data_IF_747033718970
#
_entry.id   IF_747033718970
#
_cell.length_a   1.000
_cell.length_b   1.000
_cell.length_c   1.000
_cell.angle_alpha   90.00
_cell.angle_beta   90.00
_cell.angle_gamma   90.00
#
_symmetry.space_group_name_H-M   'P 1'
#
loop_
_entity.id
_entity.type
_entity.pdbx_description
1 polymer ?
#
# COMPACT_ATOMS: atom_id res chain seq x y z
N UNK A 1 8.90 -12.52 9.20
CA UNK A 1 8.53 -12.07 10.75
C UNK A 1 8.24 -10.77 10.35
N UNK A 2 9.78 -9.67 9.95
CA UNK A 2 9.30 -8.13 9.99
C UNK A 2 8.19 -7.82 9.07
N UNK A 3 8.44 -8.12 7.87
CA UNK A 3 7.07 -7.91 6.53
C UNK A 3 6.14 -8.15 7.33
N UNK A 4 5.76 -9.23 7.87
CA UNK A 4 4.08 -9.77 8.77
C UNK A 4 4.13 -8.40 9.56
N UNK A 5 4.97 -8.38 10.30
CA UNK A 5 4.86 -6.94 11.91
C UNK A 5 3.73 -5.55 10.81
N UNK A 6 4.72 -5.39 10.24
CA UNK A 6 4.92 -4.12 9.43
C UNK A 6 3.35 -3.96 8.26
N UNK A 7 3.36 -5.41 8.02
CA UNK A 7 1.65 -5.61 7.01
C UNK A 7 0.48 -5.23 8.43
N UNK A 8 0.88 -5.38 9.63
CA UNK A 8 -0.45 -5.51 10.25
C UNK A 8 -0.21 -4.51 10.92
N UNK A 9 1.01 -3.79 11.49
CA UNK A 9 0.73 -2.46 11.03
C UNK A 9 0.20 -1.33 10.42
N UNK A 10 -0.03 -1.51 9.30
CA UNK A 10 -0.20 -0.96 8.04
C UNK A 10 -1.77 -0.93 7.74
N UNK A 11 -2.49 -2.36 8.31
CA UNK A 11 -3.64 -2.58 8.61
C UNK A 11 -4.36 -1.54 9.62
N UNK A 12 -3.73 -1.93 10.53
CA UNK A 12 -4.40 -0.70 11.92
C UNK A 12 -4.35 0.61 11.60
N UNK A 13 -3.25 1.21 10.30
CA UNK A 13 -3.12 2.79 10.60
C UNK A 13 -4.17 2.86 9.39
N UNK A 14 -4.56 1.44 8.32
CA UNK A 14 -5.50 1.99 7.40
C UNK A 14 -6.39 1.99 7.31
N UNK A 15 -7.26 0.93 9.08
CA UNK A 15 -8.62 1.37 9.32
C UNK A 15 -8.63 1.94 10.42
N UNK A 16 -7.40 2.80 11.06
CA UNK A 16 -7.68 4.19 11.23
C UNK A 16 -7.77 5.24 10.64
N UNK A 17 -7.31 5.40 9.81
CA UNK A 17 -7.96 6.45 8.31
C UNK A 17 -9.19 6.10 7.75
N UNK A 18 -9.26 5.15 6.91
CA UNK A 18 -10.09 4.62 5.83
C UNK A 18 -11.65 4.01 7.04
N UNK A 19 -13.03 3.72 6.75
CA UNK A 19 -13.84 3.51 7.70
C UNK A 19 -13.68 1.81 7.36
N UNK A 20 -13.64 1.69 6.28
CA UNK A 20 -13.78 -0.26 5.13
C UNK A 20 -12.48 -0.22 4.06
N UNK A 21 -12.08 -1.32 3.98
CA UNK A 21 -11.56 -0.91 2.66
C UNK A 21 -12.42 -2.49 2.11
N UNK A 22 -13.06 -2.37 0.67
CA UNK A 22 -13.88 -3.71 -0.09
C UNK A 22 -13.08 -4.03 -0.73
N UNK A 23 -12.96 -5.41 -1.04
CA UNK A 23 -12.21 -5.72 -2.51
C UNK A 23 -13.25 -7.31 -2.61
N UNK A 24 -13.47 -6.36 -4.52
CA UNK A 24 -13.89 -7.13 -5.16
C UNK A 24 -12.58 -8.26 -5.54
N UNK A 25 -13.48 -9.53 -6.30
CA UNK A 25 -12.60 -10.70 -6.78
C UNK A 25 -11.37 -11.28 -6.27
N UNK A 26 -11.10 -10.69 -4.92
CA UNK A 26 -10.08 -11.46 -3.99
C UNK A 26 -9.64 -12.71 -4.63
N UNK A 27 -10.48 -13.54 -4.70
CA UNK A 27 -9.78 -14.97 -5.52
C UNK A 27 -9.24 -15.33 -6.82
N UNK A 28 -9.42 -13.99 -7.44
CA UNK A 28 -8.74 -14.11 -8.76
C UNK A 28 -6.76 -13.91 -8.78
N UNK A 29 -6.37 -13.38 -6.69
CA UNK A 29 -5.31 -13.02 -6.43
C UNK A 29 -4.52 -14.61 -6.55
N UNK A 30 -3.44 -14.97 -7.24
CA UNK A 30 -2.48 -15.82 -7.62
C UNK A 30 -1.87 -15.82 -6.08
N UNK A 31 -2.58 -17.44 -5.78
CA UNK A 31 -1.65 -17.43 -4.27
C UNK A 31 0.06 -17.44 -4.26
N UNK A 32 0.45 -18.16 -5.46
CA UNK A 32 1.85 -18.35 -5.80
C UNK A 32 2.29 -18.23 -7.15
N UNK A 33 3.71 -18.03 -7.86
CA UNK A 33 4.34 -17.97 -8.75
C UNK A 33 4.36 -16.44 -8.80
N UNK A 34 5.54 -16.10 -10.07
CA UNK A 34 6.15 -15.03 -10.53
C UNK A 34 4.39 -14.00 -11.13
N UNK A 35 4.56 -12.50 -10.28
CA UNK A 35 3.62 -11.74 -10.35
C UNK A 35 3.72 -10.55 -10.35
N UNK A 36 3.71 -10.09 -11.39
CA UNK A 36 3.63 -7.99 -11.63
C UNK A 36 2.22 -7.89 -11.11
N UNK A 37 1.57 -6.78 -10.35
CA UNK A 37 0.82 -6.46 -9.71
C UNK A 37 0.59 -4.64 -10.48
N UNK A 38 -0.03 -4.62 -11.50
CA UNK A 38 -0.44 -3.12 -11.84
C UNK A 38 -1.59 -2.22 -11.34
N UNK A 39 -1.07 -1.66 -10.72
CA UNK A 39 -2.64 -0.36 -10.09
C UNK A 39 -2.28 0.69 -10.31
N UNK A 40 -3.26 1.10 -10.20
CA UNK A 40 -3.68 2.93 -10.48
C UNK A 40 -2.99 3.78 -9.64
N UNK A 41 -2.72 4.87 -9.51
CA UNK A 41 -2.13 5.56 -8.54
C UNK A 41 -2.75 6.87 -8.27
N UNK A 42 -4.00 6.76 -7.36
CA UNK A 42 -4.85 8.09 -7.43
C UNK A 42 -4.16 8.75 -6.07
N UNK A 43 -3.20 7.85 -4.97
CA UNK A 43 -3.25 8.31 -3.70
C UNK A 43 -2.05 8.00 -2.95
N UNK A 44 -0.99 7.85 -3.82
CA UNK A 44 0.82 8.27 -3.63
C UNK A 44 1.06 7.04 -3.06
N UNK A 45 1.61 7.33 -1.88
CA UNK A 45 2.34 6.06 -0.65
C UNK A 45 0.83 4.96 -0.35
N UNK A 46 -0.09 5.61 0.24
CA UNK A 46 -1.70 5.06 0.38
C UNK A 46 -1.65 3.70 -0.55
N UNK A 47 -1.85 3.71 -1.91
CA UNK A 47 -1.90 3.06 -3.32
C UNK A 47 -1.41 1.58 -2.74
N UNK A 48 -0.20 1.73 -2.51
CA UNK A 48 1.12 0.72 -2.30
C UNK A 48 0.66 0.14 -1.14
N UNK A 49 -0.03 0.87 -0.07
CA UNK A 49 0.15 0.53 1.84
C UNK A 49 -1.41 -0.67 1.37
N UNK A 50 -2.38 0.12 0.69
CA UNK A 50 -3.31 -0.70 0.49
C UNK A 50 -3.34 -1.83 -0.53
N UNK A 51 -2.73 -2.02 -1.29
CA UNK A 51 -2.22 -3.01 -2.88
C UNK A 51 -1.38 -4.55 -1.60
N UNK A 52 -0.47 -3.25 -0.60
CA UNK A 52 0.27 -4.55 -0.29
C UNK A 52 -0.34 -5.81 0.85
N UNK A 53 -1.59 -4.80 1.51
CA UNK A 53 -2.74 -5.21 2.48
C UNK A 53 -3.45 -6.12 2.00
N UNK A 54 -3.83 -5.85 0.64
CA UNK A 54 -4.83 -6.60 -0.07
C UNK A 54 -4.14 -7.97 -0.34
N UNK A 55 -2.93 -7.80 -0.85
CA UNK A 55 -2.08 -8.93 -1.41
C UNK A 55 -2.29 -10.06 -0.64
N UNK A 56 -2.37 -11.57 -0.39
CA UNK A 56 -1.94 -12.46 1.04
C UNK A 56 -0.86 -12.68 1.44
N UNK A 57 0.12 -12.30 0.46
CA UNK A 57 1.88 -12.77 0.32
C UNK A 57 2.80 -11.23 0.66
N UNK A 58 4.18 -12.15 0.54
CA UNK A 58 5.17 -10.67 0.21
C UNK A 58 4.84 -9.97 -1.05
N UNK A 59 4.98 -8.76 -1.21
CA UNK A 59 4.94 -8.00 -2.14
C UNK A 59 6.45 -6.87 -1.83
N UNK A 60 7.16 -6.76 -3.10
CA UNK A 60 8.48 -5.86 -3.36
C UNK A 60 7.55 -4.58 -4.22
N UNK A 61 7.64 -3.60 -3.58
CA UNK A 61 7.31 -2.62 -4.45
C UNK A 61 8.19 -1.71 -4.83
N UNK A 62 7.92 -0.82 -6.22
CA UNK A 62 8.18 -0.34 -6.93
C UNK A 62 8.47 1.52 -6.08
N UNK A 63 9.58 2.31 -6.44
CA UNK A 63 9.43 3.45 -5.67
C UNK A 63 10.10 4.46 -6.40
N UNK A 64 10.12 5.76 -5.95
CA UNK A 64 11.28 6.92 -6.69
C UNK A 64 11.98 6.72 -6.25
N UNK A 65 13.26 6.36 -7.15
CA UNK A 65 14.69 6.45 -7.27
C UNK A 65 15.44 7.62 -6.14
N UNK A 66 15.45 8.80 -6.14
CA UNK A 66 15.46 10.03 -5.42
C UNK A 66 14.80 9.60 -3.91
N UNK A 67 14.12 8.98 -3.31
CA UNK A 67 13.61 8.74 -2.31
C UNK A 67 15.15 7.87 -1.55
N UNK A 68 16.40 7.68 -2.19
CA UNK A 68 17.14 6.80 -1.80
C UNK A 68 18.40 7.22 -1.75
N UNK A 69 18.35 8.58 -2.03
CA UNK A 69 19.34 9.05 -1.11
C UNK A 69 19.21 9.87 0.19
N UNK A 70 18.73 8.94 0.36
CA UNK A 70 18.60 8.88 2.42
C UNK A 70 18.65 7.59 2.67
N UNK A 71 20.02 7.36 2.84
CA UNK A 71 20.57 6.53 3.54
C UNK A 71 19.78 5.52 4.60
N UNK A 72 18.96 5.69 5.39
CA UNK A 72 18.11 5.06 6.18
C UNK A 72 17.14 4.42 5.01
N UNK A 73 16.63 5.13 4.23
CA UNK A 73 15.40 4.85 3.44
C UNK A 73 15.71 3.91 2.49
N UNK A 74 17.10 4.00 2.34
CA UNK A 74 17.91 3.03 1.10
C UNK A 74 17.72 1.91 2.03
N UNK A 75 18.03 1.84 3.37
CA UNK A 75 18.21 0.56 4.05
C UNK A 75 16.77 -0.41 4.64
N UNK A 76 15.29 0.77 4.52
CA UNK A 76 14.64 0.31 4.82
C UNK A 76 13.97 -0.30 3.33
N UNK A 77 14.08 0.32 2.08
CA UNK A 77 13.82 -0.18 0.95
C UNK A 77 14.55 -1.52 1.05
N UNK A 78 15.85 -1.67 0.79
CA UNK A 78 16.26 -2.93 0.87
C UNK A 78 15.49 -3.79 1.62
N UNK A 79 15.22 -3.32 2.94
CA UNK A 79 14.44 -4.67 4.07
C UNK A 79 12.82 -4.84 3.24
N UNK A 80 12.14 -4.26 2.73
CA UNK A 80 11.31 -4.23 2.06
C UNK A 80 10.91 -4.80 0.78
N UNK A 81 12.16 -5.18 0.09
CA UNK A 81 12.23 -5.75 -1.61
C UNK A 81 11.59 -4.37 -1.97
N UNK A 82 11.79 -2.92 -1.95
CA UNK A 82 11.39 -1.74 -2.60
C UNK A 82 12.09 -1.76 -3.24
N UNK A 83 12.25 -1.66 -5.04
CA UNK A 83 12.87 -1.24 -5.89
C UNK A 83 12.85 0.52 -6.49
N UNK A 84 13.66 0.40 -6.37
CA UNK A 84 14.42 2.46 -6.68
C UNK A 84 14.10 2.55 -8.47
N UNK A 85 13.20 3.41 -9.03
CA UNK A 85 12.80 3.32 -10.15
C UNK A 85 12.89 4.96 -10.69
N UNK A 86 14.15 5.38 -11.72
CA UNK A 86 14.47 6.60 -12.27
C UNK A 86 12.79 6.79 -13.08
N UNK A 87 12.66 7.67 -12.75
CA UNK A 87 11.59 8.84 -13.68
C UNK A 87 12.18 9.46 -14.62
N UNK A 88 11.70 9.47 -15.91
CA UNK A 88 11.85 10.47 -17.05
C UNK A 88 11.39 11.78 -16.75
N UNK A 89 10.59 11.96 -16.20
CA UNK A 89 10.17 13.67 -15.17
C UNK A 89 11.55 13.61 -14.75
N UNK A 90 11.88 12.95 -13.51
CA UNK A 90 12.69 13.35 -12.49
C UNK A 90 14.46 13.53 -13.44
N UNK A 91 14.49 13.28 -14.36
CA UNK A 91 15.86 13.41 -15.15
C UNK A 91 16.18 14.77 -15.83
N UNK A 92 14.60 14.90 -16.72
CA UNK A 92 14.71 15.96 -17.16
C UNK A 92 14.80 17.28 -16.34
N UNK A 93 14.40 16.96 -15.32
CA UNK A 93 14.45 18.47 -14.37
C UNK A 93 15.94 18.54 -13.92
N UNK A 94 16.65 17.34 -14.10
CA UNK A 94 18.22 17.11 -13.58
C UNK A 94 19.34 17.27 -14.51
N UNK A 95 18.99 16.88 -15.66
CA UNK A 95 19.85 16.78 -17.03
C UNK A 95 19.29 16.82 -18.48
N UNK A 96 18.56 17.61 -18.82
CA UNK A 96 17.94 17.94 -19.65
C UNK A 96 17.46 17.32 -20.30
N UNK A 97 17.08 17.27 -22.02
CA UNK A 97 16.77 16.43 -22.65
C UNK A 97 16.77 15.05 -22.75
N UNK A 98 18.29 14.36 -22.74
CA UNK A 98 18.53 13.27 -23.07
C UNK A 98 18.40 12.41 -22.07
N UNK A 99 17.40 11.49 -21.99
CA UNK A 99 16.77 10.04 -21.06
C UNK A 99 17.70 8.92 -21.42
N UNK A 100 18.52 8.52 -20.79
CA UNK A 100 19.50 7.36 -20.91
C UNK A 100 18.38 5.94 -20.73
N UNK A 101 18.23 5.23 -21.66
CA UNK A 101 16.81 4.31 -21.91
C UNK A 101 17.40 2.96 -20.98
N UNK A 102 18.77 2.84 -21.10
CA UNK A 102 19.26 1.19 -19.99
C UNK A 102 18.98 1.83 -18.12
N UNK A 103 18.84 3.09 -17.86
CA UNK A 103 18.83 3.48 -16.68
C UNK A 103 17.99 2.80 -15.23
N UNK A 104 16.72 2.13 -15.95
CA UNK A 104 16.88 0.74 -15.20
C UNK A 104 17.21 -0.57 -15.47
N UNK A 105 18.32 -0.78 -16.31
CA UNK A 105 18.28 -2.02 -15.98
C UNK A 105 19.03 -2.46 -14.91
N UNK A 106 19.43 -1.83 -13.79
CA UNK A 106 19.72 -2.24 -12.71
C UNK A 106 18.50 -3.09 -12.17
N UNK A 107 17.52 -1.93 -11.46
CA UNK A 107 16.10 -1.95 -11.37
C UNK A 107 15.34 -3.17 -11.91
N UNK A 108 15.33 -3.47 -13.37
CA UNK A 108 14.11 -4.44 -13.70
C UNK A 108 15.89 -6.03 -13.74
N UNK A 109 16.53 -5.98 -13.45
CA UNK A 109 17.24 -7.45 -12.98
C UNK A 109 16.88 -7.51 -11.89
N UNK A 110 16.98 -6.86 -10.77
CA UNK A 110 16.43 -6.83 -9.59
C UNK A 110 15.21 -7.49 -9.43
N UNK A 111 13.76 -7.00 -10.05
CA UNK A 111 12.61 -7.18 -10.28
C UNK A 111 12.33 -8.47 -10.94
N UNK A 112 13.49 -8.86 -11.97
CA UNK A 112 13.54 -10.25 -12.26
C UNK A 112 14.04 -11.47 -11.83
N UNK A 113 14.83 -10.81 -10.98
CA UNK A 113 15.31 -11.59 -9.75
C UNK A 113 14.39 -12.18 -8.44
N UNK A 114 13.30 -11.33 -8.45
CA UNK A 114 12.20 -11.52 -7.56
C UNK A 114 11.26 -12.17 -8.45
N UNK A 115 10.99 -12.20 -9.34
CA UNK A 115 9.97 -12.96 -10.21
C UNK A 115 10.50 -14.52 -10.29
N UNK A 116 11.82 -14.80 -10.67
CA UNK A 116 12.56 -15.97 -10.90
C UNK A 116 12.31 -16.74 -9.52
N UNK A 117 12.79 -16.33 -8.60
CA UNK A 117 11.87 -16.99 -7.18
C UNK A 117 10.50 -16.67 -6.77
N UNK A 118 9.57 -16.99 -7.65
CA UNK A 118 8.10 -16.85 -7.85
C UNK A 118 7.61 -15.80 -7.07
N UNK A 119 8.11 -14.40 -6.66
CA UNK A 119 8.35 -13.31 -6.15
C UNK A 119 6.58 -12.21 -6.38
N UNK A 120 6.33 -11.46 -5.91
CA UNK A 120 5.34 -10.83 -6.67
C UNK A 120 5.64 -9.18 -6.15
N UNK A 121 5.26 -8.65 -7.24
CA UNK A 121 6.33 -7.24 -7.48
C UNK A 121 5.05 -6.26 -8.14
N UNK A 122 5.17 -5.06 -7.15
CA UNK A 122 3.46 -4.24 -7.45
C UNK A 122 4.61 -3.38 -8.58
N UNK A 123 3.68 -2.49 -9.15
CA UNK A 123 4.16 -1.37 -10.44
C UNK A 123 2.96 -0.33 -10.43
N UNK A 124 3.09 0.72 -10.43
CA UNK A 124 2.30 1.95 -10.95
C UNK A 124 2.23 1.96 -11.96
N UNK A 125 2.06 1.80 -13.30
CA UNK A 125 2.05 1.56 -14.93
C UNK A 125 2.28 3.44 -15.41
N UNK A 126 1.28 4.31 -14.47
CA UNK A 126 1.27 5.76 -14.86
C UNK A 126 2.63 6.28 -14.44
N UNK A 127 3.22 5.92 -13.63
CA UNK A 127 4.50 6.34 -13.36
C UNK A 127 4.88 7.25 -12.32
N UNK A 128 3.57 8.25 -11.89
CA UNK A 128 3.13 9.17 -10.82
C UNK A 128 1.85 8.69 -10.28
N UNK A 129 2.11 9.26 -9.58
CA UNK A 129 0.72 9.63 -8.43
C UNK A 129 -0.07 10.78 -8.89
N UNK A 130 -1.13 11.10 -9.13
CA UNK A 130 -2.21 12.20 -9.58
C UNK A 130 -3.27 11.82 -8.94
N UNK A 131 -4.29 13.04 -9.06
CA UNK A 131 -5.70 13.49 -8.44
C UNK A 131 -6.51 13.40 -9.31
N UNK A 132 -6.47 13.13 -10.97
CA UNK A 132 -7.35 12.77 -12.29
C UNK A 132 -8.08 11.73 -11.78
N UNK A 133 -9.29 11.74 -12.17
CA UNK A 133 -10.24 10.49 -12.41
C UNK A 133 -10.07 9.68 -13.13
N UNK A 134 -9.91 9.77 -14.19
CA UNK A 134 -8.97 9.46 -15.26
C UNK A 134 -8.18 8.44 -14.89
N UNK A 135 -7.51 7.58 -15.59
CA UNK A 135 -6.50 6.41 -15.99
C UNK A 135 -5.61 7.33 -16.40
N UNK A 136 -3.94 7.55 -16.14
CA UNK A 136 -3.29 8.33 -16.32
C UNK A 136 -2.56 7.53 -18.05
N UNK A 137 -2.20 8.19 -19.19
CA UNK A 137 -1.35 7.07 -19.70
C UNK A 137 -0.51 6.48 -19.32
N UNK A 138 -0.40 5.16 -19.54
CA UNK A 138 0.53 4.15 -18.96
C UNK A 138 2.19 4.54 -20.04
N UNK A 139 2.74 4.18 -18.91
CA UNK A 139 3.98 4.01 -19.42
C UNK A 139 4.68 2.42 -19.75
N UNK A 140 5.32 2.37 -20.77
CA UNK A 140 5.20 0.79 -21.35
C UNK A 140 6.54 0.18 -20.23
N UNK A 141 6.84 0.42 -19.01
CA UNK A 141 7.82 -0.10 -18.43
C UNK A 141 7.47 -1.44 -17.93
N UNK A 142 6.42 -1.39 -17.24
CA UNK A 142 5.78 -2.80 -16.75
C UNK A 142 5.52 -3.88 -18.36
N UNK A 143 5.00 -3.70 -19.15
CA UNK A 143 4.40 -3.98 -20.55
C UNK A 143 6.39 -5.11 -21.20
N UNK A 144 7.44 -4.00 -20.81
CA UNK A 144 8.81 -4.40 -21.40
C UNK A 144 9.33 -5.30 -20.30
N UNK A 145 9.00 -4.92 -18.98
CA UNK A 145 9.41 -5.93 -18.01
C UNK A 145 8.75 -7.50 -17.91
N UNK A 146 7.17 -7.63 -18.15
CA UNK A 146 6.63 -8.64 -18.72
C UNK A 146 7.29 -9.38 -20.04
N UNK A 147 7.59 -8.65 -20.80
CA UNK A 147 7.46 -9.43 -21.76
C UNK A 147 9.37 -9.90 -21.50
N UNK A 148 10.20 -8.96 -21.13
CA UNK A 148 12.32 -9.61 -20.69
C UNK A 148 11.75 -10.69 -20.12
N UNK A 149 11.10 -11.06 -19.03
CA UNK A 149 10.80 -11.90 -18.07
C UNK A 149 10.50 -12.96 -18.92
N UNK A 150 9.56 -13.19 -19.89
CA UNK A 150 9.24 -14.33 -20.77
C UNK A 150 10.21 -14.68 -21.68
N UNK A 151 10.75 -13.72 -22.36
CA UNK A 151 11.38 -14.18 -23.49
C UNK A 151 12.68 -14.11 -23.25
N UNK A 152 13.46 -13.71 -22.24
CA UNK A 152 15.01 -13.28 -22.28
C UNK A 152 15.19 -14.00 -20.97
N UNK A 153 14.53 -14.07 -19.78
CA UNK A 153 14.54 -14.37 -18.99
C UNK A 153 14.03 -16.15 -18.77
N UNK A 154 13.40 -16.20 -19.66
CA UNK A 154 12.24 -17.84 -19.82
C UNK A 154 11.79 -17.95 -18.14
N UNK A 155 11.40 -16.82 -17.91
CA UNK A 155 10.32 -17.02 -16.80
C UNK A 155 8.79 -17.70 -16.78
N UNK A 156 8.42 -18.62 -16.58
CA UNK A 156 7.27 -19.35 -16.52
C UNK A 156 6.39 -18.94 -15.85
N UNK A 157 4.84 -18.78 -16.03
CA UNK A 157 3.86 -19.20 -15.02
C UNK A 157 3.60 -17.01 -14.48
N UNK A 158 4.04 -16.48 -15.69
CA UNK A 158 4.21 -15.22 -15.18
C UNK A 158 2.90 -14.62 -15.24
N UNK A 159 2.23 -14.02 -14.52
CA UNK A 159 0.86 -13.45 -14.17
C UNK A 159 1.03 -11.81 -14.33
N UNK A 160 0.25 -10.79 -15.04
CA UNK A 160 0.19 -9.68 -14.69
C UNK A 160 -1.36 -9.64 -14.15
N UNK A 161 -1.38 -8.91 -13.02
CA UNK A 161 -2.55 -8.97 -11.91
C UNK A 161 -3.10 -7.31 -11.91
N UNK A 162 -3.97 -6.98 -12.80
CA UNK A 162 -4.62 -5.25 -12.25
C UNK A 162 -5.75 -5.40 -11.13
N UNK A 163 -5.14 -4.20 -10.51
CA UNK A 163 -6.23 -3.97 -9.72
C UNK A 163 -6.37 -2.51 -9.88
N UNK A 164 -7.97 -2.26 -9.72
CA UNK A 164 -7.92 -0.45 -9.72
C UNK A 164 -8.85 -0.57 -8.18
N UNK A 165 -7.99 1.03 -7.80
CA UNK A 165 -8.12 1.25 -6.68
C UNK A 165 -9.52 2.67 -7.03
N UNK A 166 -9.92 2.58 -5.84
CA UNK A 166 -11.28 3.73 -6.18
C UNK A 166 -11.65 3.78 -4.48
N UNK A 167 -11.69 5.72 -4.27
CA UNK A 167 -11.48 6.45 -3.05
C UNK A 167 -12.89 6.68 -2.80
N UNK A 168 -14.12 7.11 -2.04
CA UNK A 168 -14.93 8.11 -1.58
C UNK A 168 -14.21 9.31 -1.82
N UNK A 169 -13.58 9.39 -1.06
CA UNK A 169 -12.77 10.61 -0.44
C UNK A 169 -11.27 10.14 -0.10
N UNK A 170 -10.71 10.04 -0.91
CA UNK A 170 -8.84 9.91 -0.82
C UNK A 170 -8.07 10.87 0.02
N UNK A 171 -8.85 11.74 0.76
CA UNK A 171 -7.76 12.96 1.67
C UNK A 171 -8.58 13.19 2.99
N UNK A 172 -10.22 12.27 3.25
CA UNK A 172 -10.45 12.21 4.58
C UNK A 172 -10.44 11.19 5.15
N UNK A 173 -10.47 11.04 6.26
CA UNK A 173 -10.44 10.23 7.34
C UNK A 173 -11.97 9.74 7.42
N UNK A 174 -12.08 9.00 7.49
CA UNK A 174 -13.35 7.64 7.84
C UNK A 174 -14.11 7.55 6.33
N UNK A 175 -13.28 7.59 4.73
CA UNK A 175 -14.25 7.46 3.69
C UNK A 175 -13.91 5.91 3.38
N UNK A 176 -14.37 5.40 2.50
CA UNK A 176 -14.42 4.04 1.96
C UNK A 176 -13.58 3.77 1.07
N UNK A 177 -12.98 2.49 0.75
CA UNK A 177 -12.08 2.32 -0.44
C UNK A 177 -12.83 1.15 -0.98
N UNK A 178 -12.69 1.14 -2.18
CA UNK A 178 -12.61 0.26 -3.54
C UNK A 178 -11.36 -0.48 -4.05
N UNK A 179 -11.30 -1.59 -3.85
CA UNK A 179 -10.67 -2.50 -4.34
C UNK A 179 -11.06 -3.72 -5.54
N UNK A 180 -10.26 -3.16 -6.68
CA UNK A 180 -11.40 -4.23 -7.69
C UNK A 180 -10.14 -5.47 -8.12
N UNK A 181 -10.31 -6.46 -7.62
CA UNK A 181 -9.32 -7.49 -9.00
C UNK A 181 -9.44 -7.97 -9.98
N UNK A 182 -8.76 -7.43 -11.54
CA UNK A 182 -9.52 -8.08 -12.39
C UNK A 182 -8.44 -9.59 -12.78
N UNK A 183 -9.13 -10.56 -13.88
CA UNK A 183 -8.44 -11.11 -14.39
C UNK A 183 -6.71 -11.11 -14.51
N UNK A 184 -6.18 -11.74 -14.23
CA UNK A 184 -4.85 -12.27 -14.18
C UNK A 184 -4.23 -12.21 -16.14
N UNK A 185 -3.37 -11.66 -16.38
CA UNK A 185 -2.87 -11.84 -18.10
C UNK A 185 -2.15 -12.65 -17.78
N UNK A 186 -2.26 -14.05 -18.40
CA UNK A 186 -1.18 -15.48 -18.08
C UNK A 186 -0.27 -14.90 -19.16
N UNK A 187 0.63 -14.62 -19.01
CA UNK A 187 2.35 -14.48 -19.92
C UNK A 187 3.06 -15.45 -21.09
N UNK A 188 2.59 -16.71 -20.82
CA UNK A 188 2.57 -17.77 -21.00
C UNK A 188 1.99 -17.79 -22.25
N UNK A 189 0.74 -17.40 -22.03
CA UNK A 189 -0.20 -17.65 -23.83
C UNK A 189 -0.66 -16.21 -23.76
N UNK A 190 0.03 -14.91 -24.26
CA UNK A 190 -0.24 -13.85 -24.05
C UNK A 190 0.96 -14.27 -25.81
N UNK A 191 -0.11 -14.20 -27.05
CA UNK A 191 0.90 -13.81 -28.20
C UNK A 191 1.33 -12.85 -28.86
N UNK A 192 0.99 -11.44 -28.28
CA UNK A 192 1.75 -10.09 -28.29
C UNK A 192 3.22 -10.65 -28.02
N UNK A 193 4.39 -9.68 -29.13
CA UNK A 193 5.16 -9.75 -29.12
C UNK A 193 5.64 -8.31 -28.91
N UNK A 194 4.49 -7.72 -28.67
CA UNK A 194 4.78 -6.23 -28.79
C UNK A 194 4.51 -5.07 -27.50
N UNK A 195 5.32 -4.70 -26.81
CA UNK A 195 5.10 -3.99 -25.73
C UNK A 195 3.58 -2.82 -25.49
N UNK A 196 3.72 -2.56 -26.78
CA UNK A 196 2.42 -1.76 -26.33
C UNK A 196 0.99 -2.55 -26.57
N UNK A 197 0.94 -2.86 -27.56
CA UNK A 197 -0.15 -4.23 -27.17
C UNK A 197 -0.34 -4.01 -25.80
N UNK A 198 0.54 -4.70 -25.29
CA UNK A 198 0.49 -5.51 -23.47
C UNK A 198 0.42 -4.34 -22.73
N UNK A 199 0.74 -3.12 -23.32
CA UNK A 199 0.37 -1.88 -22.36
C UNK A 199 -1.12 -0.98 -22.76
N UNK A 200 -1.53 -1.51 -23.84
CA UNK A 200 -3.06 -1.08 -24.53
C UNK A 200 -4.06 -2.44 -23.28
N UNK A 201 -3.36 -3.69 -23.43
CA UNK A 201 -4.37 -4.82 -22.78
C UNK A 201 -4.52 -4.03 -20.96
N UNK A 202 -3.43 -3.86 -20.78
CA UNK A 202 -3.13 -2.98 -19.35
C UNK A 202 -4.06 -2.41 -18.78
N UNK A 203 -3.72 -1.06 -19.93
CA UNK A 203 -4.91 -0.08 -19.66
C UNK A 203 -6.26 -0.37 -19.69
N UNK A 204 -6.38 -0.71 -20.17
CA UNK A 204 -7.91 -1.59 -20.75
C UNK A 204 -8.56 -2.12 -19.90
N UNK A 205 -7.52 -2.79 -18.90
CA UNK A 205 -8.14 -3.95 -17.80
C UNK A 205 -8.32 -2.82 -16.90
N UNK A 206 -7.06 -1.80 -16.45
CA UNK A 206 -7.40 -0.95 -15.78
C UNK A 206 -8.70 0.32 -15.42
N UNK A 207 -8.59 0.92 -16.69
CA UNK A 207 -9.24 1.88 -17.43
C UNK A 207 -11.14 0.86 -16.93
N UNK A 208 -11.61 0.06 -16.78
CA UNK A 208 -12.60 -0.73 -17.00
C UNK A 208 -13.10 -0.87 -15.41
N UNK A 209 -12.10 -0.90 -14.29
CA UNK A 209 -12.12 -0.95 -12.94
C UNK A 209 -11.79 0.68 -12.32
N UNK A 210 -11.21 1.46 -12.67
CA UNK A 210 -10.86 3.21 -12.63
C UNK A 210 -12.06 3.86 -12.39
N UNK A 211 -12.60 3.55 -13.90
CA UNK A 211 -13.83 4.63 -14.30
C UNK A 211 -14.97 5.04 -13.90
N UNK A 212 -15.41 3.70 -13.22
CA UNK A 212 -16.78 3.35 -12.51
C UNK A 212 -16.15 4.32 -10.93
N UNK A 213 -17.06 5.74 -10.48
CA UNK A 213 -16.63 6.19 -9.05
C UNK A 213 -17.43 5.39 -8.34
N UNK A 214 -17.64 4.14 -8.34
CA UNK A 214 -18.80 3.48 -7.60
C UNK A 214 -17.75 2.37 -6.75
N UNK A 215 -17.95 2.87 -5.47
CA UNK A 215 -17.70 1.63 -4.53
C UNK A 215 -18.14 0.93 -4.56
N UNK A 216 -17.70 -0.49 -4.53
CA UNK A 216 -18.00 -1.70 -4.50
C UNK A 216 -19.06 -2.22 -3.26
N UNK A 217 -20.51 -2.61 -4.07
CA UNK A 217 -21.19 -2.92 -3.23
C UNK A 217 -21.39 -4.29 -2.26
N UNK A 218 -20.85 -5.22 -3.10
CA UNK A 218 -20.72 -6.27 -2.79
C UNK A 218 -19.01 -6.44 -2.55
N UNK A 219 -18.82 -7.18 -1.32
CA UNK A 219 -17.39 -7.47 -1.80
C UNK A 219 -17.07 -7.89 -0.14
N UNK A 220 -15.74 -8.82 -0.28
CA UNK A 220 -15.02 -9.26 0.71
C UNK A 220 -14.11 -8.37 1.36
N UNK A 221 -15.13 -7.96 2.99
CA UNK A 221 -14.11 -7.27 3.33
C UNK A 221 -12.90 -8.00 4.51
N UNK A 222 -11.48 -6.76 4.05
CA UNK A 222 -10.19 -7.37 4.24
C UNK A 222 -10.35 -7.44 5.88
N UNK A 223 -10.17 -8.23 6.50
CA UNK A 223 -9.79 -8.46 8.26
C UNK A 223 -10.96 -7.76 8.90
N UNK A 224 -12.20 -8.59 8.34
CA UNK A 224 -13.13 -8.84 9.45
C UNK A 224 -13.75 -9.85 10.29
N UNK A 225 -13.09 -10.95 10.42
CA UNK A 225 -13.49 -12.67 10.92
C UNK A 225 -13.04 -12.09 12.67
N UNK A 226 -13.96 -11.57 12.77
CA UNK A 226 -13.90 -11.65 15.03
C UNK A 226 -15.44 -12.73 15.24
N UNK A 227 -15.61 -13.27 14.98
CA UNK A 227 -16.48 -14.56 15.27
C UNK A 227 -16.18 -14.98 17.03
N UNK A 228 -14.98 -15.02 17.27
CA UNK A 228 -14.36 -15.79 18.75
C UNK A 228 -14.20 -14.99 19.77
N UNK A 229 -14.36 -13.95 19.58
CA UNK A 229 -14.69 -12.83 21.33
C UNK A 229 -15.49 -12.33 21.61
N UNK A 230 -15.28 -11.95 22.78
CA UNK A 230 -16.82 -11.30 23.61
C UNK A 230 -16.89 -10.16 23.26
N UNK A 231 -17.77 -9.68 22.53
CA UNK A 231 -17.94 -8.19 21.99
C UNK A 231 -18.22 -6.96 23.05
N UNK A 232 -18.43 -7.46 24.02
CA UNK A 232 -18.28 -6.55 25.42
C UNK A 232 -16.55 -5.95 25.56
N UNK A 233 -16.19 -7.43 25.65
CA UNK A 233 -14.38 -7.22 25.73
C UNK A 233 -13.54 -6.36 24.46
N UNK A 234 -14.28 -6.73 23.61
CA UNK A 234 -14.02 -5.79 22.14
C UNK A 234 -14.37 -4.15 22.02
N UNK A 235 -15.47 -3.94 22.70
CA UNK A 235 -15.81 -2.58 23.21
C UNK A 235 -15.20 -2.05 24.03
N UNK A 236 -14.89 -2.88 25.42
CA UNK A 236 -14.35 -2.04 26.15
C UNK A 236 -12.43 -1.34 25.69
N UNK A 237 -11.86 -2.83 24.69
CA UNK A 237 -10.31 -2.40 24.75
C UNK A 237 -10.49 -1.18 23.10
N UNK A 238 -11.49 -1.32 22.21
CA UNK A 238 -11.59 -0.40 21.61
C UNK A 238 -11.93 0.91 21.90
N UNK A 239 -12.94 0.75 23.03
CA UNK A 239 -12.76 2.40 23.79
C UNK A 239 -11.94 2.80 24.52
N UNK A 240 -10.69 2.52 24.68
CA UNK A 240 -9.82 2.42 25.47
C UNK A 240 -8.66 2.80 24.17
N UNK A 241 -8.83 2.04 23.00
CA UNK A 241 -7.68 2.10 21.88
C UNK A 241 -8.27 4.00 21.79
N UNK A 242 -9.76 4.16 20.95
CA UNK A 242 -9.94 5.65 20.87
C UNK A 242 -9.45 6.22 21.91
N UNK A 243 -9.25 6.27 23.26
CA UNK A 243 -9.18 7.62 24.16
C UNK A 243 -7.45 8.00 23.80
N UNK A 244 -6.88 7.10 23.90
CA UNK A 244 -5.66 7.20 23.74
C UNK A 244 -4.80 7.13 22.94
N UNK A 245 -5.25 7.14 21.68
CA UNK A 245 -4.68 7.15 20.57
C UNK A 245 -5.33 8.73 19.60
N UNK A 246 -6.54 9.27 20.11
CA UNK A 246 -7.33 10.06 19.26
C UNK A 246 -6.47 11.16 19.27
N UNK A 247 -5.45 11.89 20.40
CA UNK A 247 -4.97 12.70 20.25
C UNK A 247 -3.74 12.78 19.44
N UNK A 248 -2.48 11.89 19.84
CA UNK A 248 -1.76 11.36 18.88
C UNK A 248 -2.18 11.92 17.38
N UNK A 249 -3.24 11.31 16.88
CA UNK A 249 -3.94 11.25 15.74
C UNK A 249 -4.53 12.63 14.94
N UNK A 250 -5.21 13.43 15.91
CA UNK A 250 -5.65 14.58 15.25
C UNK A 250 -4.13 15.40 15.40
N UNK A 251 -3.19 15.44 16.30
CA UNK A 251 -1.96 16.40 16.02
C UNK A 251 -1.44 15.82 14.57
N UNK A 252 -1.32 14.29 14.35
CA UNK A 252 -0.94 14.12 13.21
C UNK A 252 -2.02 14.84 11.74
N UNK A 253 -3.11 14.48 11.35
CA UNK A 253 -4.36 15.11 10.74
C UNK A 253 -4.05 16.78 10.87
N UNK A 254 -3.88 17.26 11.84
CA UNK A 254 -3.70 18.75 11.52
C UNK A 254 -2.16 19.09 10.93
N UNK A 255 -1.37 18.75 11.37
CA UNK A 255 -0.23 18.62 10.66
C UNK A 255 0.20 18.36 9.73
N UNK A 256 -0.88 17.18 8.88
CA UNK A 256 -0.85 17.07 7.48
C UNK A 256 -1.42 17.60 6.86
N UNK A 257 -2.42 18.14 7.17
CA UNK A 257 -3.16 19.20 6.33
C UNK A 257 -2.53 20.28 6.14
N UNK A 258 -1.42 20.82 6.97
CA UNK A 258 -0.65 21.77 7.08
C UNK A 258 0.42 21.96 6.08
N UNK A 259 1.04 20.55 5.67
CA UNK A 259 2.30 19.81 5.54
C UNK A 259 1.86 19.63 3.98
N UNK A 260 0.74 19.12 3.30
CA UNK A 260 -0.20 18.98 2.07
C UNK A 260 0.03 20.28 1.27
N UNK A 261 1.03 19.84 0.18
CA UNK A 261 0.87 21.05 -0.95
C UNK A 261 0.22 20.46 -2.04
N UNK A 262 -0.59 18.50 -2.47
CA UNK A 262 -1.20 18.11 -3.15
C UNK A 262 -2.26 17.70 -2.76
N UNK A 263 -3.21 17.22 -3.27
CA UNK A 263 -4.54 16.67 -2.83
C UNK A 263 -4.76 15.24 -2.68
N UNK A 264 -3.15 14.33 -2.78
CA UNK A 264 -3.03 13.40 -2.78
C UNK A 264 -2.15 12.92 -1.56
N UNK A 265 -1.50 14.29 -1.06
CA UNK A 265 -0.50 13.99 -0.07
C UNK A 265 -1.34 13.96 1.81
N UNK A 266 -2.50 14.53 1.45
CA UNK A 266 -3.15 14.38 3.11
C UNK A 266 -2.76 12.96 3.86
N UNK A 267 -3.40 11.96 3.15
CA UNK A 267 -3.99 10.74 3.83
C UNK A 267 -2.43 9.85 4.41
N UNK A 268 -1.85 10.56 3.42
CA UNK A 268 0.09 9.77 3.28
C UNK A 268 0.48 10.42 4.30
N UNK A 269 0.95 11.67 4.47
CA UNK A 269 1.09 12.55 5.70
C UNK A 269 0.38 12.40 7.06
N UNK A 270 -1.12 12.27 6.89
CA UNK A 270 -1.42 11.80 8.42
C UNK A 270 -0.88 10.22 8.99
N UNK A 271 -1.06 9.29 8.02
CA UNK A 271 -0.66 7.82 8.24
C UNK A 271 0.91 8.06 9.16
N UNK A 272 1.83 9.03 7.98
CA UNK A 272 3.18 8.95 8.27
C UNK A 272 3.48 9.60 10.15
N UNK A 273 3.04 11.09 10.17
CA UNK A 273 2.76 11.60 11.64
C UNK A 273 2.29 10.82 12.39
N UNK A 274 0.86 10.08 12.27
CA UNK A 274 0.36 8.92 12.93
C UNK A 274 1.26 8.09 13.50
N UNK A 275 2.14 7.16 12.84
CA UNK A 275 2.56 6.82 13.39
C UNK A 275 3.74 7.15 14.45
N UNK A 276 4.29 8.45 13.87
CA UNK A 276 5.68 9.14 14.85
C UNK A 276 4.82 9.55 16.02
N UNK A 277 3.31 9.79 16.23
CA UNK A 277 2.96 10.25 17.41
C UNK A 277 2.78 9.43 17.98
N UNK A 278 1.92 8.31 17.61
CA UNK A 278 1.54 7.43 18.33
C UNK A 278 2.91 6.10 19.13
N UNK A 279 3.67 6.33 18.44
CA UNK A 279 5.11 5.59 19.03
C UNK A 279 5.71 6.61 20.04
N UNK A 280 5.76 7.85 20.12
CA UNK A 280 6.40 9.06 20.84
C UNK A 280 5.40 8.95 22.04
N UNK A 281 4.08 8.90 21.82
CA UNK A 281 2.65 8.87 22.78
C UNK A 281 3.17 7.49 23.73
N UNK A 282 3.45 6.53 22.86
CA UNK A 282 3.69 5.33 23.57
C UNK A 282 4.94 5.29 24.90
N UNK A 283 6.09 5.81 24.29
CA UNK A 283 7.15 6.29 24.81
C UNK A 283 6.90 6.93 25.92
N UNK A 284 6.24 7.48 25.83
CA UNK A 284 5.85 8.77 27.36
C UNK A 284 4.99 7.98 28.03
N UNK A 285 3.90 7.45 27.55
CA UNK A 285 2.97 6.47 28.91
C UNK A 285 3.93 5.33 29.67
N UNK A 286 4.75 4.55 28.99
CA UNK A 286 5.86 3.48 29.35
C UNK A 286 6.77 4.38 30.28
N UNK A 287 7.05 5.55 29.99
CA UNK A 287 8.12 5.89 30.69
C UNK A 287 7.60 6.69 32.27
N UNK A 288 6.52 7.24 32.05
CA UNK A 288 5.88 7.33 33.37
C UNK A 288 5.01 6.06 33.83
N UNK A 289 4.62 4.95 33.56
CA UNK A 289 4.16 3.97 34.10
C UNK A 289 5.24 3.07 34.92
N UNK A 290 6.21 3.17 34.31
CA UNK A 290 7.64 2.69 34.53
C UNK A 290 7.89 3.11 36.07
N UNK A 291 8.36 4.31 35.94
CA UNK A 291 8.39 5.30 36.96
C UNK A 291 7.28 5.30 38.20
N UNK A 292 5.90 5.27 37.91
CA UNK A 292 5.08 4.80 39.08
C UNK A 292 5.15 3.63 39.67
N UNK A 293 4.88 2.72 38.68
CA UNK A 293 4.85 1.08 38.79
C UNK A 293 5.74 0.22 39.42
N UNK A 294 6.99 0.90 39.33
CA UNK A 294 8.42 0.51 39.53
C UNK A 294 8.97 -1.07 38.76
N UNK A 295 8.21 -1.35 38.32
CA UNK A 295 7.94 -3.06 37.75
C UNK A 295 7.52 -3.10 36.30
N UNK A 296 8.66 -4.25 35.39
CA UNK A 296 8.78 -4.40 33.98
C UNK A 296 7.61 -5.07 33.66
N UNK A 297 7.00 -6.16 34.83
CA UNK A 297 6.09 -6.51 34.29
C UNK A 297 4.93 -5.72 33.66
N UNK A 298 4.42 -4.75 34.79
CA UNK A 298 3.13 -3.79 34.52
C UNK A 298 3.25 -2.95 33.33
N UNK A 299 4.72 -2.36 32.93
CA UNK A 299 5.01 -1.68 31.66
C UNK A 299 4.70 -2.63 30.84
N UNK A 300 5.16 -3.70 30.69
CA UNK A 300 4.87 -4.93 29.69
C UNK A 300 3.31 -5.03 29.31
N UNK A 301 2.68 -5.52 30.75
CA UNK A 301 1.19 -5.60 30.53
C UNK A 301 0.23 -4.50 30.01
N UNK A 302 0.50 -3.16 30.33
CA UNK A 302 0.20 -2.06 29.94
C UNK A 302 0.69 -1.82 28.29
N UNK A 303 1.57 -2.31 27.90
CA UNK A 303 2.03 -2.16 26.61
C UNK A 303 1.22 -2.56 25.69
N UNK A 304 0.67 -4.14 26.10
CA UNK A 304 0.06 -4.88 25.72
C UNK A 304 -1.77 -4.41 25.63
N UNK A 305 -2.18 -3.38 26.33
CA UNK A 305 -3.80 -2.76 26.75
C UNK A 305 -3.36 -1.73 25.73
N UNK A 306 -2.01 -1.20 25.32
CA UNK A 306 -1.81 -0.09 24.33
C UNK A 306 -2.08 -0.59 22.99
N UNK A 307 -1.40 -1.97 22.33
CA UNK A 307 -1.69 -2.30 21.28
C UNK A 307 -3.02 -3.09 20.87
N UNK A 308 -3.63 -3.34 22.00
CA UNK A 308 -4.92 -4.20 22.12
C UNK A 308 -6.01 -3.31 21.56
N UNK A 309 -5.99 -2.04 22.38
CA UNK A 309 -6.52 -0.60 22.40
C UNK A 309 -6.88 -0.18 20.71
N UNK A 310 -5.61 -0.15 20.22
CA UNK A 310 -4.90 0.00 18.65
C UNK A 310 -5.83 -0.42 17.97
N UNK A 311 -5.19 -1.82 18.16
CA UNK A 311 -6.05 -2.84 17.17
C UNK A 311 -7.40 -3.24 17.29
N UNK A 312 -8.32 -3.41 18.48
CA UNK A 312 -9.64 -3.06 18.43
C UNK A 312 -10.56 -1.86 17.76
N UNK A 313 -9.60 -0.78 18.45
CA UNK A 313 -10.21 0.35 17.71
C UNK A 313 -9.96 0.79 15.85
N UNK A 314 -9.46 -0.09 15.23
CA UNK A 314 -9.49 -0.06 14.19
C UNK A 314 -10.06 -0.57 13.45
N UNK A 315 -10.48 -2.23 14.08
CA UNK A 315 -11.33 -3.01 13.28
C UNK A 315 -12.67 -3.15 13.77
N UNK A 316 -13.04 -2.68 15.21
CA UNK A 316 -14.56 -2.62 15.48
C UNK A 316 -15.43 -2.12 14.99
N UNK A 317 -16.46 -2.39 14.35
CA UNK A 317 -17.57 -1.62 13.24
C UNK A 317 -17.71 -0.08 14.10
N UNK A 318 -17.49 1.08 13.32
CA UNK A 318 -18.15 2.21 14.02
C UNK A 318 -19.23 2.19 13.28
N UNK A 319 -20.22 2.66 14.28
CA UNK A 319 -21.83 3.25 13.93
C UNK A 319 -21.41 4.83 13.04
N UNK A 320 -21.96 4.79 11.88
CA UNK A 320 -22.12 6.06 11.39
C UNK A 320 -21.24 7.41 12.22
N UNK A 321 -19.98 8.07 12.06
CA UNK A 321 -19.76 9.51 12.39
C UNK A 321 -19.74 10.16 11.31
N UNK A 322 -20.75 11.07 10.79
CA UNK A 322 -20.79 12.28 10.59
C UNK A 322 -20.49 13.29 11.68
#
# INVERSE_FOLDING_TARGET
MIYSILKWITGIALYWFYRDIRVENKQAIPAAGPLLIAVNHPNALVDALIAAWIIPRRVGMTAKATLTDNPLVAAIFRLLDVVPLRRTSDERERSGPGVDPSRNAGAFREILSLLERGGAVLIFPEGKSHSEAELAPLKSGLARLALMARDESGIRGLRILPMGLVFEDKGNPGSLVGARIGEPIEMDSWDGINHQDLTMEIARRLSSMSNEAVIPDTSDIVGRDHHAFNKHLIGVAAWWGRLTHRFPIRMARNLAVRRSTNPDEPAMLTIMFGLGFVLLTYVLHLAVVGVVAGSALVVVAYLVTLLAGAYWAAFEEHPRRY
#
